data_IF_783466027964
#
_entry.id   IF_783466027964
#
_cell.length_a   1.000
_cell.length_b   1.000
_cell.length_c   1.000
_cell.angle_alpha   90.00
_cell.angle_beta   90.00
_cell.angle_gamma   90.00
#
_symmetry.space_group_name_H-M   'P 1'
#
loop_
_entity.id
_entity.type
_entity.pdbx_description
1 polymer ?
#
# COMPACT_ATOMS: atom_id res chain seq x y z
N UNK A 1 3.69 25.89 -0.38
CA UNK A 1 4.94 26.67 -0.46
C UNK A 1 5.86 25.79 1.14
N UNK A 2 7.21 26.19 0.37
CA UNK A 2 8.51 25.19 0.86
C UNK A 2 8.85 26.13 1.64
N UNK A 3 9.10 25.92 3.44
CA UNK A 3 9.66 26.13 4.59
C UNK A 3 10.91 25.75 4.70
N UNK A 4 11.98 26.49 5.37
CA UNK A 4 13.15 26.03 5.69
C UNK A 4 13.99 27.07 7.21
N UNK A 5 14.42 26.56 8.18
CA UNK A 5 15.43 27.18 8.20
C UNK A 5 16.98 27.08 8.55
N UNK A 6 17.35 27.91 8.42
CA UNK A 6 18.81 27.38 8.36
C UNK A 6 19.52 27.71 9.56
N UNK A 7 20.80 27.49 10.10
CA UNK A 7 21.54 27.67 11.73
C UNK A 7 23.04 27.58 10.66
N UNK A 8 23.62 28.56 10.83
CA UNK A 8 24.57 28.75 10.53
C UNK A 8 25.21 27.82 8.83
N UNK A 9 24.24 28.47 7.93
CA UNK A 9 23.94 27.82 5.76
C UNK A 9 24.05 26.59 6.54
N UNK A 10 23.03 25.83 7.53
CA UNK A 10 23.23 24.45 7.44
C UNK A 10 21.59 24.15 7.65
N UNK A 11 20.15 23.70 6.88
CA UNK A 11 19.49 23.62 6.47
C UNK A 11 18.72 22.80 7.71
N UNK A 12 18.47 23.40 9.11
CA UNK A 12 17.66 22.44 10.21
C UNK A 12 16.48 22.03 11.00
N UNK A 13 15.35 22.91 9.56
CA UNK A 13 14.33 22.76 9.85
C UNK A 13 14.09 22.91 8.11
N UNK A 14 13.08 21.95 8.06
CA UNK A 14 11.83 22.20 6.63
C UNK A 14 10.75 21.51 7.11
N UNK A 15 9.93 22.14 5.95
CA UNK A 15 8.41 21.56 5.81
C UNK A 15 7.67 21.91 4.52
N UNK A 16 6.75 21.65 4.32
CA UNK A 16 6.12 21.31 2.98
C UNK A 16 4.36 22.38 3.51
N UNK A 17 3.91 23.21 3.30
CA UNK A 17 2.74 24.12 3.70
C UNK A 17 1.75 23.84 2.45
N UNK A 18 0.89 23.52 2.96
CA UNK A 18 -0.07 23.21 1.66
C UNK A 18 -1.30 24.06 1.97
N UNK A 19 -1.71 25.12 1.61
CA UNK A 19 -3.02 26.43 1.63
C UNK A 19 -4.07 26.07 1.23
N UNK A 20 -4.72 25.41 2.02
CA UNK A 20 -6.54 25.89 1.26
C UNK A 20 -6.71 26.59 1.36
N UNK A 21 -7.29 27.76 0.73
CA UNK A 21 -8.44 29.07 0.27
C UNK A 21 -9.42 28.08 0.87
N UNK A 22 -10.07 29.55 1.74
CA UNK A 22 -11.23 29.04 2.39
C UNK A 22 -12.21 30.74 1.39
N UNK A 23 -13.63 30.73 2.02
CA UNK A 23 -14.48 31.97 2.04
C UNK A 23 -13.65 33.34 2.87
N UNK A 24 -14.11 34.31 2.25
CA UNK A 24 -13.71 35.86 2.55
C UNK A 24 -12.08 36.24 2.36
N UNK A 25 -11.65 35.29 1.70
CA UNK A 25 -10.17 35.22 1.40
C UNK A 25 -9.11 34.87 2.62
N UNK A 26 -9.79 33.87 3.59
CA UNK A 26 -9.00 33.58 4.84
C UNK A 26 -7.99 32.08 4.16
N UNK A 27 -7.76 31.41 4.81
CA UNK A 27 -6.61 30.28 4.29
C UNK A 27 -6.63 28.82 5.70
N UNK A 28 -5.97 28.00 5.88
CA UNK A 28 -5.49 27.23 6.26
C UNK A 28 -4.28 26.55 5.82
N UNK A 29 -3.33 26.35 6.61
CA UNK A 29 -2.22 25.75 6.62
C UNK A 29 -1.85 24.55 6.75
N UNK A 30 -1.71 23.51 6.00
CA UNK A 30 -1.53 22.12 6.82
C UNK A 30 -0.01 21.62 6.40
N UNK A 31 0.80 21.00 7.38
CA UNK A 31 2.06 20.67 7.05
C UNK A 31 1.77 18.74 7.14
N UNK A 32 1.36 18.20 6.07
CA UNK A 32 1.72 17.00 5.96
C UNK A 32 3.11 15.84 6.27
N UNK A 33 3.08 14.99 7.59
CA UNK A 33 3.85 14.65 8.08
C UNK A 33 5.41 15.57 8.42
N UNK A 34 5.27 16.71 8.31
CA UNK A 34 5.91 17.79 9.36
C UNK A 34 5.19 18.82 10.45
N UNK A 35 6.49 19.86 10.62
CA UNK A 35 7.89 19.80 9.45
C UNK A 35 8.92 19.13 10.06
N UNK A 36 9.80 18.90 8.96
CA UNK A 36 11.20 17.72 9.48
C UNK A 36 12.36 18.44 10.11
N UNK A 37 12.48 18.62 11.51
CA UNK A 37 13.25 19.04 12.46
C UNK A 37 13.76 18.02 13.72
N UNK A 38 14.81 18.40 14.37
CA UNK A 38 14.94 17.58 15.74
C UNK A 38 14.11 18.64 16.68
N UNK A 39 13.18 17.81 16.80
CA UNK A 39 11.83 17.99 17.98
C UNK A 39 12.47 18.25 19.67
N UNK A 40 13.88 17.64 19.90
CA UNK A 40 14.45 17.87 21.13
C UNK A 40 14.98 19.23 21.09
N UNK A 41 15.24 20.14 20.33
CA UNK A 41 15.79 21.20 20.11
C UNK A 41 14.55 22.63 20.18
N UNK A 42 13.96 22.50 21.34
CA UNK A 42 13.01 23.41 21.68
C UNK A 42 13.13 25.00 21.48
N UNK A 43 14.29 25.46 21.06
CA UNK A 43 14.65 26.56 20.70
C UNK A 43 14.32 26.51 19.18
N UNK A 44 14.83 25.55 18.30
CA UNK A 44 14.70 25.67 17.07
C UNK A 44 13.12 25.18 16.56
N UNK A 45 12.11 24.29 17.23
CA UNK A 45 10.40 24.29 17.10
C UNK A 45 10.03 25.74 17.55
N UNK A 46 10.40 26.18 18.41
CA UNK A 46 9.60 27.59 18.93
C UNK A 46 9.83 28.19 17.74
N UNK A 47 11.25 28.61 17.66
CA UNK A 47 11.30 29.68 16.50
C UNK A 47 10.55 29.51 14.82
N UNK A 48 10.70 28.48 14.74
CA UNK A 48 9.72 27.54 13.62
C UNK A 48 8.27 27.98 13.78
N UNK A 49 8.00 27.37 14.59
CA UNK A 49 6.12 27.88 14.70
C UNK A 49 6.22 29.20 14.74
N UNK A 50 6.93 29.73 15.25
CA UNK A 50 6.95 31.25 15.20
C UNK A 50 6.69 32.73 14.17
N UNK A 51 7.96 31.80 13.41
CA UNK A 51 7.94 32.40 11.83
C UNK A 51 6.53 31.77 11.06
N UNK A 52 6.23 30.72 10.94
CA UNK A 52 5.09 30.89 10.26
C UNK A 52 3.70 31.06 11.14
N UNK A 53 3.79 31.22 11.98
CA UNK A 53 2.43 31.84 12.53
C UNK A 53 2.59 33.14 11.51
N UNK A 54 3.92 34.45 11.71
CA UNK A 54 3.86 35.38 11.21
C UNK A 54 3.25 35.31 9.67
N UNK A 55 3.67 34.35 9.07
CA UNK A 55 3.43 34.15 7.53
C UNK A 55 1.89 34.14 7.71
N UNK A 56 1.33 32.81 8.46
CA UNK A 56 -0.22 32.74 8.41
C UNK A 56 -0.80 33.71 8.46
N UNK A 57 -0.35 34.47 9.64
CA UNK A 57 -1.02 36.03 10.14
C UNK A 57 -1.32 36.83 8.43
N UNK A 58 -0.03 36.86 7.37
CA UNK A 58 0.02 37.87 6.35
C UNK A 58 -0.80 37.21 5.60
N UNK A 59 -1.32 35.99 5.69
CA UNK A 59 -2.35 35.10 4.52
C UNK A 59 -3.05 35.12 5.11
N UNK A 60 -3.84 35.44 5.96
CA UNK A 60 -5.01 35.32 6.88
C UNK A 60 -5.71 34.07 7.40
N UNK A 61 -4.92 33.64 7.61
CA UNK A 61 -4.81 32.04 7.94
C UNK A 61 -5.80 31.88 9.17
N UNK A 62 -6.36 31.00 9.43
CA UNK A 62 -7.57 30.84 10.28
C UNK A 62 -6.62 30.29 11.68
N UNK A 63 -5.93 28.67 11.07
CA UNK A 63 -5.48 27.20 11.88
C UNK A 63 -4.26 26.97 10.92
N UNK A 64 -3.41 26.88 11.52
CA UNK A 64 -2.28 25.66 11.32
C UNK A 64 -2.39 24.68 11.87
N UNK A 65 -2.54 23.47 11.00
CA UNK A 65 -2.38 21.93 10.98
C UNK A 65 -1.60 21.11 10.66
N UNK A 66 -0.78 20.07 11.31
CA UNK A 66 0.48 19.43 11.08
C UNK A 66 0.42 17.98 12.14
N UNK A 67 0.60 17.17 11.21
CA UNK A 67 0.52 16.20 11.34
C UNK A 67 2.64 15.04 11.39
N UNK A 68 3.34 15.74 12.37
CA UNK A 68 4.52 15.24 11.88
C UNK A 68 4.73 13.47 12.11
N UNK A 69 5.81 13.02 11.40
CA UNK A 69 5.95 12.05 11.55
C UNK A 69 6.75 11.32 12.72
N UNK A 70 6.02 11.38 14.14
CA UNK A 70 6.49 10.79 15.00
C UNK A 70 6.19 9.71 15.46
N UNK A 71 7.30 8.62 15.59
CA UNK A 71 6.57 7.68 16.47
C UNK A 71 6.20 7.26 18.32
N UNK A 72 4.69 6.77 17.95
CA UNK A 72 4.28 7.13 19.19
C UNK A 72 4.67 5.17 20.05
N UNK A 73 3.97 4.41 19.48
CA UNK A 73 4.30 3.05 19.85
C UNK A 73 4.81 2.49 18.49
N UNK A 74 5.32 1.21 19.14
CA UNK A 74 5.80 0.42 17.93
C UNK A 74 4.68 -1.00 18.64
N UNK A 75 4.31 -1.65 17.79
CA UNK A 75 3.16 -2.58 18.04
C UNK A 75 3.47 -3.82 17.43
N UNK A 76 3.61 -4.73 17.82
CA UNK A 76 3.98 -5.97 17.36
C UNK A 76 2.98 -7.04 17.16
N UNK A 77 2.41 -7.24 16.05
CA UNK A 77 1.33 -8.07 15.74
C UNK A 77 1.09 -9.77 16.35
N UNK A 78 2.40 -10.32 16.61
CA UNK A 78 2.63 -11.55 17.07
C UNK A 78 2.40 -11.85 18.69
N UNK A 79 3.20 -10.74 19.48
CA UNK A 79 3.19 -10.85 20.76
C UNK A 79 1.99 -9.80 21.43
N UNK A 80 1.54 -9.34 21.08
CA UNK A 80 0.79 -7.90 21.22
C UNK A 80 1.32 -7.09 21.97
N UNK A 81 2.72 -7.15 22.32
CA UNK A 81 3.69 -6.15 22.90
C UNK A 81 3.65 -4.73 22.54
N UNK A 82 3.27 -3.40 23.17
CA UNK A 82 3.46 -1.98 22.80
C UNK A 82 5.15 -1.85 23.17
N UNK A 83 5.83 -0.95 22.19
CA UNK A 83 6.78 -0.26 22.45
C UNK A 83 6.24 1.42 22.75
N UNK A 84 6.56 1.80 23.74
CA UNK A 84 6.24 3.05 23.75
C UNK A 84 7.39 4.07 23.80
N UNK A 85 7.22 4.93 23.15
CA UNK A 85 8.29 5.62 22.66
C UNK A 85 8.36 7.33 23.90
N UNK A 86 9.54 6.92 24.71
CA UNK A 86 9.39 8.26 26.14
C UNK A 86 9.39 9.62 25.45
N UNK A 87 10.67 10.06 24.18
CA UNK A 87 10.95 10.82 23.36
C UNK A 87 9.17 11.67 23.26
N UNK A 88 8.09 11.14 22.83
CA UNK A 88 6.62 11.19 22.46
C UNK A 88 6.13 12.12 23.10
N UNK A 89 6.11 12.00 24.34
CA UNK A 89 5.75 12.97 25.28
C UNK A 89 6.84 14.25 25.69
N UNK A 90 7.84 14.11 25.35
CA UNK A 90 8.73 15.28 25.32
C UNK A 90 8.44 16.08 24.08
N UNK A 91 7.53 15.80 22.98
CA UNK A 91 7.72 16.19 21.68
C UNK A 91 6.32 16.92 22.25
N UNK A 92 4.85 16.37 22.48
CA UNK A 92 3.85 17.07 22.59
C UNK A 92 3.96 17.68 23.64
N UNK A 93 4.61 17.73 24.52
CA UNK A 93 5.16 19.42 26.09
C UNK A 93 5.80 20.42 24.73
N UNK A 94 6.77 19.97 23.94
CA UNK A 94 7.13 21.31 23.49
C UNK A 94 6.02 21.69 22.43
N UNK A 95 5.56 20.88 22.32
CA UNK A 95 4.57 21.70 20.88
C UNK A 95 3.50 22.53 21.58
N UNK A 96 2.92 21.75 22.93
CA UNK A 96 1.69 22.74 23.47
C UNK A 96 2.32 23.92 24.48
N UNK A 97 3.95 23.98 24.85
CA UNK A 97 4.97 25.28 24.99
C UNK A 97 4.54 26.19 23.79
N UNK A 98 4.46 25.78 22.49
CA UNK A 98 4.82 26.41 21.42
C UNK A 98 3.11 27.20 21.28
N UNK A 99 2.18 26.79 22.06
CA UNK A 99 0.36 27.30 22.10
C UNK A 99 -0.08 25.99 20.79
N UNK A 100 0.24 25.14 20.67
CA UNK A 100 -0.40 23.86 19.82
C UNK A 100 -1.17 23.41 20.41
N UNK A 101 -2.07 22.58 20.03
CA UNK A 101 -3.68 21.94 20.67
C UNK A 101 -3.08 20.43 20.10
N UNK A 102 -3.14 19.59 21.08
CA UNK A 102 -2.99 18.31 20.04
C UNK A 102 -4.33 17.49 20.33
N UNK A 103 -4.99 17.24 18.87
CA UNK A 103 -6.64 16.94 18.60
C UNK A 103 -7.18 15.02 19.83
N UNK A 104 -6.24 14.69 20.39
CA UNK A 104 -6.43 13.46 20.51
C UNK A 104 -6.13 12.51 19.71
N UNK A 105 -6.37 11.01 19.98
CA UNK A 105 -5.69 9.95 19.45
C UNK A 105 -7.13 9.35 18.35
N UNK A 106 -7.03 9.61 17.36
CA UNK A 106 -8.53 9.44 16.40
C UNK A 106 -8.19 7.68 16.14
N UNK A 107 -9.30 7.02 16.01
CA UNK A 107 -9.97 5.43 15.66
C UNK A 107 -10.56 5.13 14.44
N UNK A 108 -10.92 6.14 13.61
CA UNK A 108 -11.49 6.36 12.40
C UNK A 108 -10.25 6.49 11.07
N UNK A 109 -10.15 5.84 10.22
CA UNK A 109 -9.43 5.91 9.57
C UNK A 109 -9.44 7.38 8.84
N UNK A 110 -11.09 7.56 8.60
CA UNK A 110 -11.85 8.96 7.83
C UNK A 110 -11.37 10.32 8.60
N UNK A 111 -10.99 10.27 10.30
CA UNK A 111 -10.77 11.23 10.80
C UNK A 111 -9.69 12.48 10.42
N UNK A 112 -8.69 11.28 9.32
CA UNK A 112 -7.42 12.14 9.56
C UNK A 112 -7.00 12.28 8.40
N UNK A 113 -6.07 12.57 7.50
CA UNK A 113 -6.05 13.10 6.06
C UNK A 113 -4.79 11.56 5.70
N UNK A 114 -3.55 11.84 7.03
CA UNK A 114 -2.84 10.93 6.74
C UNK A 114 -3.10 9.90 7.99
N UNK A 115 -2.65 8.50 7.47
CA UNK A 115 -3.06 7.36 8.35
C UNK A 115 -2.43 7.40 9.67
N UNK A 116 -3.02 7.18 10.85
CA UNK A 116 -2.83 7.14 12.44
C UNK A 116 -1.44 5.86 12.37
N UNK A 117 -1.86 4.39 11.80
CA UNK A 117 -1.23 3.63 11.51
C UNK A 117 -0.43 3.44 10.45
N UNK A 118 0.51 2.67 10.38
CA UNK A 118 1.69 2.46 9.04
C UNK A 118 2.05 0.83 9.24
N UNK A 119 1.65 -0.10 8.60
CA UNK A 119 2.49 -1.30 8.45
C UNK A 119 3.69 -1.08 7.60
N UNK A 120 4.87 -0.94 8.62
CA UNK A 120 6.50 -1.12 7.41
C UNK A 120 6.98 -2.43 7.75
N UNK A 121 7.35 -2.96 6.70
CA UNK A 121 8.33 -3.95 6.61
C UNK A 121 9.79 -3.35 6.51
N UNK A 122 10.50 -4.42 7.29
CA UNK A 122 12.14 -3.59 7.50
C UNK A 122 12.84 -4.67 6.57
N UNK A 123 14.16 -4.47 6.05
CA UNK A 123 14.92 -5.38 5.51
C UNK A 123 15.25 -6.53 5.72
N UNK A 124 15.18 -8.21 4.85
CA UNK A 124 15.50 -8.97 5.62
C UNK A 124 16.64 -9.69 4.76
N UNK A 125 17.71 -10.11 4.92
CA UNK A 125 18.84 -10.85 3.58
C UNK A 125 17.53 -11.63 3.10
N UNK A 126 16.58 -12.60 3.46
CA UNK A 126 15.81 -13.83 3.03
C UNK A 126 14.64 -13.51 3.46
N UNK A 127 13.68 -12.90 2.67
CA UNK A 127 12.31 -12.59 2.77
C UNK A 127 11.47 -13.61 3.09
N UNK A 128 11.67 -14.79 1.88
CA UNK A 128 11.38 -16.13 2.11
C UNK A 128 11.07 -16.88 3.14
N UNK A 129 12.35 -16.48 3.59
CA UNK A 129 12.19 -17.64 5.37
C UNK A 129 11.22 -17.40 6.22
N UNK A 130 11.50 -15.82 6.67
CA UNK A 130 10.65 -14.87 7.58
C UNK A 130 9.16 -15.29 7.10
N UNK A 131 8.22 -15.16 5.89
CA UNK A 131 7.02 -15.35 5.37
C UNK A 131 6.40 -16.68 6.08
N UNK A 132 5.35 -16.23 6.69
CA UNK A 132 4.73 -17.42 7.20
C UNK A 132 4.26 -18.11 6.72
N UNK A 133 3.81 -19.84 6.92
CA UNK A 133 3.68 -20.86 6.10
C UNK A 133 2.03 -20.49 5.50
N UNK A 134 1.59 -19.74 5.92
CA UNK A 134 0.00 -19.45 4.96
C UNK A 134 0.47 -18.54 3.84
N UNK A 135 1.58 -17.71 4.31
CA UNK A 135 1.46 -17.13 2.67
C UNK A 135 2.70 -17.83 1.77
N UNK A 136 3.33 -18.35 2.29
CA UNK A 136 4.54 -19.54 1.36
C UNK A 136 3.29 -20.24 0.79
N UNK A 137 2.31 -20.90 1.29
CA UNK A 137 0.93 -21.38 0.29
C UNK A 137 0.44 -20.96 -0.81
N UNK A 138 -0.14 -19.60 -0.69
CA UNK A 138 -0.62 -19.24 -1.16
C UNK A 138 0.15 -18.68 -2.41
N UNK A 139 1.21 -18.27 -2.44
CA UNK A 139 2.32 -18.15 -3.40
C UNK A 139 2.42 -19.30 -3.99
N UNK A 140 2.71 -20.42 -3.60
CA UNK A 140 2.92 -21.30 -4.51
C UNK A 140 1.20 -21.77 -5.25
N UNK A 141 0.23 -21.60 -4.42
CA UNK A 141 -1.01 -21.67 -5.08
C UNK A 141 -1.23 -20.62 -6.38
N UNK A 142 -0.44 -19.57 -6.24
CA UNK A 142 -0.29 -18.59 -7.12
C UNK A 142 -0.11 -19.24 -8.70
N UNK A 143 1.62 -19.72 -8.19
CA UNK A 143 2.34 -20.07 -9.00
C UNK A 143 1.84 -21.48 -9.98
N UNK A 144 0.79 -22.50 -9.05
CA UNK A 144 -0.15 -23.41 -10.11
C UNK A 144 -1.02 -22.95 -10.87
N UNK A 145 -1.36 -21.47 -10.67
CA UNK A 145 -2.40 -21.19 -11.71
C UNK A 145 -1.64 -19.88 -12.45
N UNK A 146 -0.45 -20.23 -12.96
CA UNK A 146 0.94 -19.46 -13.58
C UNK A 146 0.39 -17.97 -13.55
N UNK A 147 -0.14 -17.55 -12.07
CA UNK A 147 0.20 -15.78 -11.77
C UNK A 147 1.69 -15.45 -12.74
N UNK A 148 1.38 -14.27 -12.95
CA UNK A 148 2.80 -13.91 -13.38
C UNK A 148 2.88 -12.48 -12.70
N UNK A 149 4.09 -12.16 -12.22
CA UNK A 149 4.02 -10.88 -11.94
C UNK A 149 5.01 -10.06 -12.98
N UNK A 150 4.86 -8.77 -13.70
CA UNK A 150 5.24 -8.01 -14.36
C UNK A 150 5.54 -6.73 -13.74
N UNK A 151 6.36 -5.69 -13.99
CA UNK A 151 6.39 -4.33 -13.53
C UNK A 151 6.82 -3.52 -14.91
N UNK A 152 6.50 -2.19 -14.63
CA UNK A 152 6.53 -1.08 -15.49
C UNK A 152 6.27 0.34 -15.04
N UNK A 153 5.90 0.92 -16.10
CA UNK A 153 5.77 2.38 -15.70
C UNK A 153 4.02 3.04 -16.82
N UNK A 154 4.32 4.05 -17.35
CA UNK A 154 2.98 4.40 -17.86
C UNK A 154 2.36 3.48 -18.73
N UNK A 155 2.82 2.37 -19.43
CA UNK A 155 2.51 1.21 -20.64
C UNK A 155 1.78 0.85 -19.89
N UNK A 156 2.00 0.42 -18.39
CA UNK A 156 0.93 -0.85 -17.71
C UNK A 156 -0.51 0.56 -16.28
N UNK A 157 -0.33 1.88 -16.99
CA UNK A 157 -0.98 3.05 -16.19
C UNK A 157 -3.11 2.23 -16.43
N UNK A 158 -3.01 1.48 -17.86
CA UNK A 158 -4.46 1.60 -18.11
C UNK A 158 -4.72 0.08 -17.66
N UNK A 159 -4.54 -0.57 -17.22
CA UNK A 159 -4.42 -2.45 -16.57
C UNK A 159 -5.39 -1.61 -15.44
N UNK A 160 -3.69 -0.86 -14.60
CA UNK A 160 -3.69 -0.44 -12.90
C UNK A 160 -5.45 0.30 -12.63
N UNK A 161 -5.28 1.12 -13.85
CA UNK A 161 -6.30 2.05 -13.49
C UNK A 161 -7.74 1.36 -13.25
N UNK A 162 -7.68 0.84 -14.79
CA UNK A 162 -9.14 -0.09 -14.59
C UNK A 162 -9.15 -1.30 -13.14
N UNK A 163 -8.23 -1.89 -12.31
CA UNK A 163 -8.09 -2.75 -11.57
C UNK A 163 -8.48 -1.82 -10.03
N UNK A 164 -7.98 -0.46 -10.01
CA UNK A 164 -8.68 0.71 -9.27
C UNK A 164 -9.85 1.05 -9.30
N UNK A 165 -10.69 1.32 -10.30
CA UNK A 165 -11.86 1.35 -10.90
C UNK A 165 -12.69 0.34 -10.26
N UNK A 166 -12.38 -0.66 -10.42
CA UNK A 166 -12.91 -2.24 -10.08
C UNK A 166 -12.99 -2.42 -8.36
N UNK A 167 -12.04 -1.93 -7.91
CA UNK A 167 -11.78 -1.96 -6.29
C UNK A 167 -12.84 -0.36 -5.61
N UNK A 168 -12.68 0.42 -6.38
CA UNK A 168 -14.20 1.72 -5.95
C UNK A 168 -15.21 1.26 -5.97
N UNK A 169 -15.59 0.82 -7.18
CA UNK A 169 -17.20 0.32 -7.71
C UNK A 169 -17.45 -0.92 -6.38
N UNK A 170 -16.30 -1.39 -6.24
CA UNK A 170 -17.00 -2.99 -4.71
C UNK A 170 -16.70 -1.94 -3.41
N UNK A 171 -15.80 -1.42 -3.37
CA UNK A 171 -16.00 -0.83 -2.30
C UNK A 171 -16.84 0.53 -1.66
N UNK A 172 -17.49 0.94 -2.48
CA UNK A 172 -18.73 2.34 -2.36
C UNK A 172 -17.68 3.53 -1.83
N UNK A 173 -15.83 3.64 -2.69
CA UNK A 173 -15.28 4.71 -2.31
C UNK A 173 -14.90 5.43 -3.47
N UNK A 174 -14.39 6.43 -3.04
CA UNK A 174 -13.60 7.04 -4.65
C UNK A 174 -12.42 7.12 -4.21
N UNK A 175 -10.88 6.48 -5.05
CA UNK A 175 -9.92 6.50 -4.82
C UNK A 175 -9.74 7.85 -5.87
N UNK A 176 -8.39 7.40 -6.67
CA UNK A 176 -7.87 8.63 -7.57
C UNK A 176 -7.85 8.11 -9.05
N UNK A 177 -8.18 8.78 -9.95
CA UNK A 177 -8.37 8.60 -11.60
C UNK A 177 -6.68 8.63 -12.51
N UNK A 178 -6.81 7.72 -13.03
CA UNK A 178 -6.17 7.48 -14.19
C UNK A 178 -5.24 8.83 -14.03
N UNK A 179 -5.38 10.29 -14.59
CA UNK A 179 -4.91 11.22 -14.41
C UNK A 179 -4.00 11.39 -13.85
N UNK A 180 -4.25 10.96 -11.95
CA UNK A 180 -3.93 11.56 -11.24
C UNK A 180 -2.33 10.33 -11.02
N UNK A 181 -2.89 9.18 -11.35
CA UNK A 181 -1.83 7.96 -11.38
C UNK A 181 -0.70 8.68 -12.26
N UNK A 182 -1.05 8.81 -13.83
CA UNK A 182 -0.37 9.63 -14.52
C UNK A 182 0.97 10.45 -14.09
N UNK A 183 0.16 11.80 -13.43
CA UNK A 183 0.74 12.76 -13.05
C UNK A 183 2.11 12.38 -11.98
N UNK A 184 1.80 11.48 -11.02
CA UNK A 184 2.54 10.95 -10.25
C UNK A 184 3.81 9.57 -10.34
N UNK A 185 3.51 9.68 -11.79
CA UNK A 185 4.11 8.97 -12.50
C UNK A 185 5.31 9.36 -12.98
N UNK A 186 4.93 10.18 -13.65
CA UNK A 186 5.70 11.16 -14.18
C UNK A 186 6.86 11.98 -13.51
N UNK A 187 6.42 12.60 -12.10
CA UNK A 187 6.57 13.14 -11.12
C UNK A 187 8.24 12.73 -10.70
N UNK A 188 7.69 11.11 -9.97
CA UNK A 188 8.60 10.37 -9.05
C UNK A 188 9.58 9.47 -10.36
N UNK A 189 9.08 9.82 -12.12
CA UNK A 189 10.38 9.04 -12.70
C UNK A 189 10.12 7.95 -12.35
N UNK A 190 12.03 7.36 -12.87
CA UNK A 190 12.41 6.12 -11.96
C UNK A 190 12.06 5.46 -10.43
N UNK A 191 11.21 6.19 -10.03
CA UNK A 191 11.12 5.69 -8.29
C UNK A 191 9.23 5.53 -8.59
N UNK A 192 8.72 5.84 -9.27
CA UNK A 192 7.53 5.43 -9.54
C UNK A 192 7.29 3.90 -10.17
N UNK A 193 6.79 3.12 -9.91
CA UNK A 193 6.39 1.67 -10.53
C UNK A 193 5.18 0.66 -10.36
N UNK A 194 4.43 0.74 -11.49
CA UNK A 194 3.33 -0.29 -10.82
C UNK A 194 3.82 -1.96 -11.28
N UNK A 195 3.46 -2.53 -10.56
CA UNK A 195 3.19 -3.95 -10.75
C UNK A 195 1.79 -4.67 -10.79
N UNK A 196 2.16 -5.39 -11.66
CA UNK A 196 0.69 -6.67 -12.29
C UNK A 196 0.59 -7.84 -11.81
N UNK A 197 -0.36 -8.47 -11.17
CA UNK A 197 -0.08 -9.95 -11.52
C UNK A 197 -0.71 -10.11 -12.68
N UNK A 198 -0.82 -10.85 -13.63
CA UNK A 198 -1.31 -11.24 -15.10
C UNK A 198 -1.68 -12.82 -14.90
N UNK A 199 -2.44 -13.00 -15.50
CA UNK A 199 -2.44 -14.84 -15.99
C UNK A 199 -3.32 -15.03 -17.32
N UNK A 200 -2.90 -16.01 -17.31
CA UNK A 200 -3.72 -16.73 -18.94
C UNK A 200 -4.89 -17.27 -19.20
N UNK A 201 -5.92 -16.97 -18.77
CA UNK A 201 -7.15 -17.84 -18.88
C UNK A 201 -7.36 -18.51 -19.88
N UNK A 202 -7.29 -18.50 -20.88
CA UNK A 202 -7.13 -19.31 -22.21
C UNK A 202 -6.51 -20.72 -21.93
N UNK A 203 -5.05 -20.17 -21.34
CA UNK A 203 -4.38 -21.40 -21.40
C UNK A 203 -4.13 -22.27 -20.08
N UNK A 204 -5.00 -21.73 -18.75
CA UNK A 204 -5.26 -22.15 -17.69
C UNK A 204 -6.74 -23.12 -18.12
N UNK A 205 -7.27 -22.69 -18.92
CA UNK A 205 -8.63 -23.74 -19.79
C UNK A 205 -8.50 -24.88 -20.07
N UNK A 206 -6.99 -24.61 -21.43
CA UNK A 206 -6.75 -25.07 -22.01
C UNK A 206 -6.24 -26.59 -21.59
N UNK A 207 -5.03 -26.07 -20.13
CA UNK A 207 -4.61 -27.22 -19.26
C UNK A 207 -5.52 -28.00 -18.10
N UNK A 208 -6.60 -27.22 -18.08
CA UNK A 208 -7.64 -27.87 -17.24
C UNK A 208 -8.32 -29.04 -17.91
N UNK A 209 -8.99 -29.04 -19.41
CA UNK A 209 -9.27 -29.59 -20.56
C UNK A 209 -8.62 -30.84 -20.35
N UNK A 210 -7.10 -31.00 -20.69
CA UNK A 210 -6.40 -31.84 -21.03
C UNK A 210 -5.94 -32.49 -19.81
N UNK A 211 -6.29 -31.69 -18.65
CA UNK A 211 -6.37 -32.58 -17.60
C UNK A 211 -7.67 -33.32 -16.71
N UNK A 212 -8.65 -32.96 -16.83
CA UNK A 212 -9.79 -34.02 -16.96
C UNK A 212 -10.24 -34.82 -18.50
N UNK A 213 -9.75 -34.84 -19.50
CA UNK A 213 -9.29 -35.89 -20.09
C UNK A 213 -8.13 -36.94 -19.74
N UNK A 214 -7.68 -36.88 -18.85
CA UNK A 214 -6.37 -37.51 -18.21
C UNK A 214 -6.94 -37.97 -17.02
N UNK A 215 -7.76 -37.51 -16.34
CA UNK A 215 -8.28 -38.01 -15.26
C UNK A 215 -10.12 -38.99 -15.33
N UNK A 216 -10.32 -38.49 -16.52
CA UNK A 216 -11.22 -39.41 -17.09
C UNK A 216 -10.76 -40.69 -17.42
N UNK A 217 -9.68 -41.01 -18.73
CA UNK A 217 -8.67 -42.15 -19.31
C UNK A 217 -8.60 -42.97 -17.50
N UNK A 218 -7.78 -42.30 -16.40
CA UNK A 218 -7.31 -42.95 -15.50
C UNK A 218 -8.67 -43.57 -14.26
N UNK A 219 -9.48 -43.03 -13.83
CA UNK A 219 -11.31 -43.56 -13.90
C UNK A 219 -11.41 -44.97 -14.13
N UNK A 220 -11.17 -44.55 -15.52
CA UNK A 220 -11.54 -45.62 -16.85
C UNK A 220 -11.05 -46.75 -16.44
N UNK A 221 -9.55 -46.75 -16.12
CA UNK A 221 -8.48 -48.00 -15.96
C UNK A 221 -8.22 -48.43 -14.58
N UNK A 222 -8.84 -47.44 -13.83
CA UNK A 222 -8.43 -47.80 -12.31
C UNK A 222 -9.89 -48.87 -11.67
N UNK A 223 -9.10 -49.89 -10.93
CA UNK A 223 -10.04 -51.21 -10.99
C UNK A 223 -11.16 -50.11 -9.88
N UNK A 224 -12.34 -51.29 -9.62
CA UNK A 224 -13.17 -50.83 -8.64
C UNK A 224 -13.11 -51.01 -7.51
N UNK A 225 -12.02 -52.13 -7.15
CA UNK A 225 -12.07 -52.35 -5.84
C UNK A 225 -11.00 -51.39 -5.08
N UNK A 226 -10.65 -50.62 -5.94
CA UNK A 226 -9.60 -49.43 -5.27
C UNK A 226 -10.19 -48.33 -5.07
N UNK A 227 -11.33 -48.27 -4.32
CA UNK A 227 -12.83 -47.39 -3.85
C UNK A 227 -11.60 -45.80 -3.35
N UNK A 228 -10.97 -45.63 -2.75
CA UNK A 228 -10.14 -44.37 -2.44
C UNK A 228 -9.29 -43.80 -3.69
N UNK A 229 -8.95 -44.40 -4.46
CA UNK A 229 -8.13 -44.13 -5.17
C UNK A 229 -9.26 -43.52 -6.32
N UNK A 230 -10.21 -44.34 -6.80
CA UNK A 230 -11.66 -43.64 -7.30
C UNK A 230 -11.81 -42.30 -6.94
N UNK A 231 -12.48 -42.49 -5.68
CA UNK A 231 -12.96 -41.41 -4.64
C UNK A 231 -12.15 -40.14 -5.43
N UNK A 232 -10.85 -40.41 -4.81
CA UNK A 232 -9.74 -39.23 -4.71
C UNK A 232 -9.87 -38.71 -6.56
N UNK A 233 -9.55 -39.33 -7.48
CA UNK A 233 -9.47 -38.87 -8.82
C UNK A 233 -11.08 -38.27 -9.45
N UNK A 234 -12.25 -38.76 -8.75
CA UNK A 234 -13.29 -37.77 -8.56
C UNK A 234 -13.49 -36.84 -8.34
N UNK A 235 -12.60 -36.80 -7.02
CA UNK A 235 -12.86 -35.03 -6.10
C UNK A 235 -11.70 -34.31 -6.97
N UNK A 236 -10.61 -34.51 -7.67
CA UNK A 236 -9.92 -34.14 -8.92
C UNK A 236 -10.95 -34.05 -10.06
N UNK A 237 -11.66 -34.30 -10.72
CA UNK A 237 -12.38 -34.35 -11.45
C UNK A 237 -13.50 -32.76 -11.46
N UNK A 238 -14.46 -33.06 -10.36
CA UNK A 238 -15.16 -32.22 -10.08
C UNK A 238 -14.58 -30.74 -9.79
N UNK A 239 -13.09 -31.07 -9.27
CA UNK A 239 -12.51 -29.56 -9.13
C UNK A 239 -12.30 -29.40 -11.03
N UNK A 240 -12.12 -29.99 -11.14
CA UNK A 240 -11.24 -29.45 -12.74
C UNK A 240 -12.57 -28.78 -13.55
N UNK A 241 -13.56 -29.60 -13.73
CA UNK A 241 -14.92 -29.19 -13.77
C UNK A 241 -15.18 -27.75 -13.64
N UNK A 242 -15.10 -27.76 -12.43
CA UNK A 242 -15.42 -26.42 -11.68
C UNK A 242 -14.58 -25.25 -12.11
N UNK A 243 -13.66 -25.41 -12.23
CA UNK A 243 -12.38 -24.62 -13.06
C UNK A 243 -12.51 -24.22 -14.62
N UNK A 244 -13.09 -25.83 -15.18
CA UNK A 244 -13.44 -24.92 -16.70
C UNK A 244 -14.98 -24.29 -16.57
N UNK A 245 -15.79 -24.47 -15.79
CA UNK A 245 -17.19 -23.32 -15.92
C UNK A 245 -16.58 -22.42 -15.39
N UNK A 246 -16.06 -21.84 -14.58
CA UNK A 246 -15.08 -20.51 -14.05
C UNK A 246 -14.65 -20.10 -15.47
N UNK A 247 -13.94 -20.71 -15.91
CA UNK A 247 -12.76 -20.26 -17.27
C UNK A 247 -13.73 -19.44 -18.40
N UNK A 248 -14.96 -20.59 -18.23
CA UNK A 248 -16.31 -20.14 -19.65
C UNK A 248 -17.23 -18.61 -18.93
N UNK A 249 -17.13 -18.79 -17.69
CA UNK A 249 -17.68 -17.12 -17.44
C UNK A 249 -16.79 -16.24 -17.18
N UNK A 250 -15.78 -16.29 -17.15
CA UNK A 250 -14.52 -15.46 -17.94
C UNK A 250 -14.77 -14.99 -19.09
N UNK A 251 -14.24 -15.98 -19.61
CA UNK A 251 -14.16 -15.80 -21.27
C UNK A 251 -15.84 -14.65 -21.72
N UNK A 252 -17.04 -14.91 -21.52
CA UNK A 252 -18.09 -13.93 -22.08
C UNK A 252 -17.59 -12.82 -21.51
N UNK A 253 -16.77 -12.38 -20.84
CA UNK A 253 -16.78 -10.84 -20.40
C UNK A 253 -14.97 -10.50 -21.18
N UNK A 254 -14.15 -11.17 -20.99
CA UNK A 254 -12.93 -10.85 -21.84
C UNK A 254 -12.87 -11.47 -23.38
N UNK A 255 -13.65 -12.28 -23.71
CA UNK A 255 -13.75 -12.75 -24.85
C UNK A 255 -12.49 -14.12 -24.73
N UNK A 256 -12.18 -14.96 -25.48
CA UNK A 256 -11.52 -16.20 -25.67
C UNK A 256 -10.13 -15.76 -26.49
N UNK A 257 -8.98 -14.91 -26.10
CA UNK A 257 -8.29 -14.29 -26.16
C UNK A 257 -7.42 -15.16 -25.78
N UNK A 258 -5.92 -15.81 -26.57
CA UNK A 258 -5.05 -16.13 -26.04
C UNK A 258 -3.92 -14.60 -25.40
N UNK A 259 -4.14 -14.12 -24.26
CA UNK A 259 -3.59 -13.35 -23.76
C UNK A 259 -3.55 -13.23 -22.63
N UNK A 260 -2.42 -12.09 -21.86
CA UNK A 260 -2.41 -12.05 -20.62
C UNK A 260 -3.38 -11.30 -20.11
N UNK A 261 -4.25 -11.49 -18.87
CA UNK A 261 -5.19 -10.07 -18.69
C UNK A 261 -4.54 -10.14 -17.01
N UNK A 262 -4.49 -8.77 -17.08
CA UNK A 262 -3.99 -7.55 -15.42
C UNK A 262 -5.19 -8.23 -14.54
N UNK A 263 -4.99 -9.11 -13.05
CA UNK A 263 -5.91 -9.46 -12.31
C UNK A 263 -5.48 -9.17 -11.08
N UNK A 264 -4.37 -8.35 -10.37
CA UNK A 264 -4.69 -7.83 -9.30
C UNK A 264 -2.88 -6.40 -9.80
N UNK A 265 -3.08 -5.35 -8.88
CA UNK A 265 -2.09 -4.63 -9.38
C UNK A 265 -1.99 -3.55 -8.59
N UNK A 266 -0.58 -3.40 -8.08
CA UNK A 266 -0.19 -1.93 -7.23
C UNK A 266 0.68 -1.05 -8.17
N UNK A 267 0.91 0.52 -7.27
CA UNK A 267 1.55 1.43 -7.52
C UNK A 267 2.06 1.52 -6.50
N UNK A 268 3.57 1.56 -6.37
CA UNK A 268 4.58 2.08 -5.43
C UNK A 268 5.33 3.29 -5.96
N UNK A 269 5.56 3.99 -4.80
CA UNK A 269 6.69 4.74 -4.93
C UNK A 269 8.08 4.70 -3.99
N UNK A 270 9.04 4.69 -4.83
CA UNK A 270 10.44 5.00 -4.24
C UNK A 270 11.08 6.22 -4.23
N UNK A 271 11.35 6.28 -2.73
CA UNK A 271 12.08 8.01 -2.34
C UNK A 271 12.88 7.36 -1.71
N UNK A 272 14.64 8.17 -1.88
CA UNK A 272 15.59 7.64 -1.08
C UNK A 272 15.62 5.81 -0.44
N UNK A 273 15.35 5.47 1.05
CA UNK A 273 15.54 4.09 1.52
C UNK A 273 14.23 3.95 1.38
N UNK A 274 13.29 4.52 0.86
CA UNK A 274 11.62 4.39 1.65
C UNK A 274 10.80 3.76 -0.14
N UNK A 275 9.92 2.77 0.36
CA UNK A 275 9.19 2.45 -0.61
C UNK A 275 7.51 2.44 -0.35
N UNK A 276 7.13 3.43 -1.00
CA UNK A 276 5.29 3.14 -0.07
C UNK A 276 4.69 2.91 -1.25
N UNK A 277 3.96 1.87 -0.60
CA UNK A 277 2.30 0.91 -1.61
C UNK A 277 1.63 2.02 -1.80
N UNK A 278 1.39 2.38 -2.61
CA UNK A 278 -0.25 3.83 -2.48
C UNK A 278 -1.08 3.37 -2.30
N UNK A 279 -1.32 2.53 -3.96
CA UNK A 279 -2.53 2.48 -4.20
C UNK A 279 -2.51 0.94 -5.03
N UNK A 280 -3.47 0.30 -4.75
CA UNK A 280 -3.80 -1.03 -4.87
C UNK A 280 -5.34 -1.17 -5.24
N UNK A 281 -5.64 -2.08 -6.60
CA UNK A 281 -6.37 -2.92 -7.41
C UNK A 281 -6.82 -4.10 -7.66
N UNK A 282 -7.36 -4.92 -7.78
CA UNK A 282 -7.91 -6.52 -7.75
C UNK A 282 -9.49 -6.34 -8.76
N UNK A 283 -9.51 -7.34 -9.41
CA UNK A 283 -10.50 -8.12 -9.72
C UNK A 283 -11.16 -9.41 -9.16
N UNK A 284 -11.88 -8.78 -8.25
CA UNK A 284 -12.77 -10.24 -7.12
C UNK A 284 -13.12 -11.34 -8.31
N UNK A 285 -13.20 -11.24 -9.13
CA UNK A 285 -13.56 -12.48 -10.11
C UNK A 285 -12.22 -13.51 -10.10
N UNK A 286 -10.88 -12.87 -10.21
CA UNK A 286 -9.87 -13.81 -9.67
C UNK A 286 -8.94 -14.14 -8.54
N UNK A 287 -10.35 -13.59 -7.44
CA UNK A 287 -9.96 -13.99 -5.71
C UNK A 287 -9.24 -15.04 -5.56
N UNK A 288 -9.71 -16.33 -6.72
CA UNK A 288 -8.91 -17.86 -6.08
C UNK A 288 -7.93 -17.97 -6.94
N UNK A 289 -7.00 -17.08 -7.65
CA UNK A 289 -6.38 -17.12 -8.31
C UNK A 289 -4.65 -16.83 -7.36
N UNK A 290 -5.74 -16.38 -5.97
CA UNK A 290 -4.85 -15.80 -5.39
C UNK A 290 -3.67 -14.02 -5.64
N UNK A 291 -4.47 -13.81 -6.48
CA UNK A 291 -3.70 -12.84 -6.80
C UNK A 291 -3.24 -11.95 -5.38
N UNK A 292 -4.14 -12.08 -4.47
CA UNK A 292 -3.95 -10.90 -3.41
C UNK A 292 -2.14 -11.12 -3.07
N UNK A 293 -1.90 -9.56 -2.63
CA UNK A 293 -0.75 -8.93 -2.80
C UNK A 293 0.41 -9.61 -2.55
N UNK A 294 0.09 -11.03 -1.88
CA UNK A 294 1.20 -11.63 -1.25
C UNK A 294 2.44 -11.64 -2.28
N UNK A 295 2.19 -12.30 -3.63
CA UNK A 295 2.86 -12.21 -4.74
C UNK A 295 3.65 -11.76 -5.16
N UNK A 296 2.67 -10.35 -5.10
CA UNK A 296 3.04 -9.12 -5.57
C UNK A 296 4.51 -8.44 -4.62
N UNK A 297 3.39 -8.60 -3.39
CA UNK A 297 4.25 -7.80 -2.35
C UNK A 297 6.12 -8.36 -2.04
N UNK A 298 6.15 -10.50 -2.49
CA UNK A 298 7.48 -10.76 -2.77
C UNK A 298 8.09 -10.40 -3.49
N UNK A 299 7.13 -9.88 -4.94
CA UNK A 299 8.02 -9.50 -6.19
C UNK A 299 8.62 -7.95 -6.29
N UNK A 300 7.86 -7.20 -5.48
CA UNK A 300 8.05 -5.76 -5.15
C UNK A 300 9.36 -5.88 -4.32
N UNK A 301 9.32 -6.64 -3.20
CA UNK A 301 10.59 -6.87 -2.27
C UNK A 301 11.40 -7.36 -3.11
N UNK A 302 11.68 -8.54 -4.05
CA UNK A 302 12.69 -8.89 -4.96
C UNK A 302 13.09 -7.50 -5.39
N UNK A 303 12.50 -6.73 -6.54
CA UNK A 303 12.56 -6.12 -7.00
C UNK A 303 13.85 -4.86 -6.81
N UNK A 304 13.20 -4.48 -5.63
CA UNK A 304 14.00 -3.61 -4.66
C UNK A 304 15.41 -3.69 -4.18
N UNK A 305 15.91 -5.22 -4.33
CA UNK A 305 16.70 -5.79 -4.30
C UNK A 305 17.36 -5.87 -2.64
N UNK A 306 18.60 -6.42 -2.25
CA UNK A 306 18.69 -6.43 -1.13
C UNK A 306 19.74 -4.96 -0.37
N UNK A 307 20.25 -4.15 -0.97
CA UNK A 307 20.86 -3.32 -0.22
C UNK A 307 19.60 -1.92 -0.07
N UNK A 308 18.21 -1.75 -0.70
CA UNK A 308 17.03 -1.28 -0.41
C UNK A 308 16.56 -1.90 0.54
N UNK A 309 16.26 -2.85 1.05
CA UNK A 309 15.86 -3.53 1.97
C UNK A 309 16.35 -3.54 3.55
N UNK A 310 17.47 -2.68 3.55
CA UNK A 310 18.13 -2.09 5.25
C UNK A 310 17.20 -1.40 5.90
N UNK A 311 15.61 -0.96 5.57
CA UNK A 311 14.70 0.08 5.68
C UNK A 311 13.53 -0.90 6.35
N UNK A 312 13.40 -1.41 5.50
CA UNK A 312 11.81 -2.16 5.59
C UNK A 312 11.22 -2.59 6.74
N UNK A 313 10.54 -2.63 7.46
CA UNK A 313 9.85 -3.23 8.38
C UNK A 313 8.76 -3.77 8.87
N UNK A 314 8.20 -4.49 9.39
CA UNK A 314 6.60 -4.73 9.79
C UNK A 314 6.43 -4.51 11.30
N UNK A 315 5.85 -3.04 11.27
CA UNK A 315 5.48 -2.57 12.67
C UNK A 315 4.48 -1.58 11.86
N UNK A 316 3.07 -1.82 12.97
CA UNK A 316 2.49 -0.73 12.90
C UNK A 316 2.70 0.46 14.15
N UNK A 317 3.23 1.46 13.15
CA UNK A 317 3.57 2.44 13.61
C UNK A 317 2.20 3.59 14.18
N UNK A 318 1.92 3.81 15.39
CA UNK A 318 0.93 5.09 15.38
C UNK A 318 1.94 6.00 15.36
N UNK A 319 1.28 6.74 14.21
CA UNK A 319 1.59 8.44 14.28
C UNK A 319 0.92 9.15 14.93
N UNK A 320 1.71 10.33 15.36
CA UNK A 320 1.15 11.51 16.89
C UNK A 320 -0.32 11.89 15.32
N UNK A 321 -1.60 12.11 15.73
CA UNK A 321 -2.13 12.75 15.42
C UNK A 321 -2.34 14.26 14.93
N UNK A 322 -2.97 14.55 13.92
CA UNK A 322 -3.33 15.99 13.86
C UNK A 322 -3.31 16.98 15.32
N UNK A 323 -2.19 17.96 14.95
CA UNK A 323 -1.71 18.94 15.80
C UNK A 323 -2.53 20.44 15.30
N UNK A 324 -3.11 21.31 16.14
CA UNK A 324 -3.05 22.81 15.30
C UNK A 324 -2.48 23.68 16.19
N UNK A 325 -2.24 24.96 15.21
CA UNK A 325 -2.52 25.71 15.97
C UNK A 325 -3.49 27.06 15.65
N UNK A 326 -4.66 27.37 16.29
CA UNK A 326 -4.93 28.58 16.01
C UNK A 326 -4.18 29.42 15.73
N UNK A 327 -4.40 30.60 15.08
CA UNK A 327 -3.63 31.91 14.42
C UNK A 327 -4.92 32.91 14.80
N UNK A 328 -4.39 33.36 16.15
CA UNK A 328 -5.03 34.47 16.70
C UNK A 328 -4.50 35.76 16.09
#
# INVERSE_FOLDING_TARGET
>A
MYTGVYRDNVLVATGLVLIKRLPLSFCMYYLPRGPIMDYKDKELVQYYFDQLKKLAQKDHCIFIKFDPAIHVNDYDSKSYNTNRYKETELYLDTFKSCNAIHLGYTTSISDTVQPRFQSNVYSYENIEKVLPKHTKRLIKDADRRNVQIIHGHLELLDDFSRLVELTESRKGVALRDKSYFKILLENYQDGGVIFLATCNVYKLNEDAKIKKVKLEKEIAQTCENAKKKLHRLEDQLRSVDKDIKEFKEIFSEFGQENKDIAIAGILSIQYGNTCEMLYAGMDERFKKFMPQFEPLITEVTKFLGTDFYRNLSYQAIPAVPAVIFVVS
#
